data_IF_498500017186
#
_entry.id   IF_498500017186
#
_cell.length_a   1.000
_cell.length_b   1.000
_cell.length_c   1.000
_cell.angle_alpha   90.00
_cell.angle_beta   90.00
_cell.angle_gamma   90.00
#
_symmetry.space_group_name_H-M   'P 1'
#
loop_
_entity.id
_entity.type
_entity.pdbx_description
1 polymer ?
#
# COMPACT_ATOMS: atom_id res chain seq x y z
N UNK A 1 14.66 -1.82 -32.18
CA UNK A 1 13.91 -1.75 -30.82
C UNK A 1 12.50 -1.56 -31.32
N UNK A 2 12.07 -0.65 -31.86
CA UNK A 2 10.41 -0.14 -31.92
C UNK A 2 9.60 -1.48 -32.21
N UNK A 3 9.95 -2.16 -33.27
CA UNK A 3 9.17 -3.92 -33.19
C UNK A 3 8.80 -4.38 -32.13
N UNK A 4 9.85 -4.66 -31.16
CA UNK A 4 9.74 -5.81 -30.04
C UNK A 4 9.14 -4.67 -29.31
N UNK A 5 8.84 -3.71 -28.87
CA UNK A 5 8.64 -2.87 -28.37
C UNK A 5 6.98 -3.08 -28.74
N UNK A 6 6.82 -3.04 -29.79
CA UNK A 6 5.55 -3.08 -30.11
C UNK A 6 4.53 -4.09 -30.10
N UNK A 7 5.52 -5.51 -30.52
CA UNK A 7 5.17 -6.62 -29.73
C UNK A 7 4.95 -7.00 -28.90
N UNK A 8 5.90 -6.16 -27.71
CA UNK A 8 5.29 -6.69 -26.09
C UNK A 8 4.18 -6.15 -25.49
N UNK A 9 3.76 -4.90 -26.12
CA UNK A 9 2.81 -4.24 -26.17
C UNK A 9 1.24 -5.35 -26.33
N UNK A 10 1.68 -5.97 -27.55
CA UNK A 10 0.57 -6.53 -27.71
C UNK A 10 0.30 -7.68 -27.28
N UNK A 11 0.76 -8.65 -26.11
CA UNK A 11 0.66 -9.50 -25.63
C UNK A 11 -0.46 -9.37 -24.71
N UNK A 12 -1.08 -10.74 -24.24
CA UNK A 12 -1.99 -10.59 -22.71
C UNK A 12 -0.64 -10.06 -21.99
N UNK A 13 -1.34 -9.22 -21.11
CA UNK A 13 -0.10 -9.34 -19.86
C UNK A 13 -1.12 -10.78 -18.74
N UNK A 14 0.45 -11.26 -18.26
CA UNK A 14 0.11 -12.46 -17.23
C UNK A 14 1.13 -11.88 -16.56
N UNK A 15 0.56 -12.51 -15.06
CA UNK A 15 1.31 -12.34 -13.70
C UNK A 15 3.09 -12.35 -13.84
N UNK A 16 3.55 -13.41 -14.91
CA UNK A 16 4.84 -14.65 -15.14
C UNK A 16 5.66 -12.98 -16.37
N UNK A 17 4.49 -12.33 -16.97
CA UNK A 17 5.19 -11.40 -18.08
C UNK A 17 5.19 -10.11 -17.24
N UNK A 18 4.35 -9.78 -16.51
CA UNK A 18 4.74 -8.63 -15.73
C UNK A 18 6.01 -8.46 -14.70
N UNK A 19 6.13 -9.51 -13.74
CA UNK A 19 6.91 -9.48 -12.92
C UNK A 19 8.76 -9.13 -13.46
N UNK A 20 8.76 -10.25 -14.98
CA UNK A 20 9.43 -10.19 -15.63
C UNK A 20 9.77 -8.87 -15.95
N UNK A 21 8.89 -8.03 -16.55
CA UNK A 21 9.26 -6.73 -16.89
C UNK A 21 9.56 -5.22 -16.00
N UNK A 22 8.96 -5.93 -14.61
CA UNK A 22 9.44 -5.31 -13.79
C UNK A 22 11.22 -5.77 -13.31
N UNK A 23 11.25 -7.42 -13.21
CA UNK A 23 12.44 -7.53 -12.72
C UNK A 23 13.77 -7.43 -13.66
N UNK A 24 13.50 -7.14 -15.12
CA UNK A 24 14.32 -7.06 -15.97
C UNK A 24 15.51 -5.17 -16.07
N UNK A 25 16.99 -5.89 -15.44
CA UNK A 25 17.89 -4.78 -15.67
C UNK A 25 17.95 -3.82 -16.71
N UNK A 26 17.58 -2.67 -16.04
CA UNK A 26 17.75 -1.66 -17.91
C UNK A 26 18.80 -1.15 -17.67
N UNK A 27 19.96 -0.74 -18.88
CA UNK A 27 20.60 0.35 -19.20
C UNK A 27 19.74 1.59 -19.10
N UNK A 28 20.36 2.20 -18.52
CA UNK A 28 19.57 4.05 -18.54
C UNK A 28 19.31 4.58 -19.84
N UNK A 29 20.04 3.92 -21.01
CA UNK A 29 20.23 3.91 -22.41
C UNK A 29 18.63 4.11 -23.15
N UNK A 30 17.96 2.57 -22.23
CA UNK A 30 16.91 1.98 -22.80
C UNK A 30 15.46 1.25 -21.73
N UNK A 31 15.97 2.53 -20.28
CA UNK A 31 15.40 2.34 -19.43
C UNK A 31 13.73 3.16 -19.70
N UNK A 32 13.80 4.76 -20.50
CA UNK A 32 12.84 5.51 -21.10
C UNK A 32 12.10 4.39 -22.32
N UNK A 33 12.81 4.15 -22.72
CA UNK A 33 11.88 2.96 -24.11
C UNK A 33 10.93 1.90 -22.90
N UNK A 34 10.83 1.56 -22.15
CA UNK A 34 10.54 0.49 -21.68
C UNK A 34 9.60 0.97 -20.30
N UNK A 35 9.65 2.22 -19.97
CA UNK A 35 9.10 2.74 -18.71
C UNK A 35 7.03 2.37 -19.08
N UNK A 36 6.91 2.40 -20.11
CA UNK A 36 5.37 1.96 -20.74
C UNK A 36 5.13 0.57 -20.39
N UNK A 37 6.09 -0.09 -20.52
CA UNK A 37 5.55 -1.65 -19.84
C UNK A 37 5.97 -1.75 -18.27
N UNK A 38 7.07 -1.45 -18.25
CA UNK A 38 6.94 -0.95 -16.59
C UNK A 38 5.87 -0.65 -15.65
N UNK A 39 5.26 0.54 -16.73
CA UNK A 39 3.49 1.04 -15.81
C UNK A 39 2.65 0.12 -15.45
N UNK A 40 2.79 -0.38 -17.04
CA UNK A 40 1.20 -1.44 -17.40
C UNK A 40 1.68 -2.86 -16.50
N UNK A 41 2.89 -3.25 -16.20
CA UNK A 41 3.23 -3.89 -15.24
C UNK A 41 2.52 -3.82 -13.89
N UNK A 42 3.17 -2.74 -13.58
CA UNK A 42 2.34 -2.36 -11.98
C UNK A 42 1.18 -2.12 -12.11
N UNK A 43 0.55 -1.78 -12.81
CA UNK A 43 -0.61 -0.99 -13.08
C UNK A 43 -1.69 -2.62 -13.21
N UNK A 44 -1.34 -3.72 -14.26
CA UNK A 44 -1.78 -4.72 -13.81
C UNK A 44 -2.01 -5.77 -12.85
N UNK A 45 -0.64 -6.13 -11.78
CA UNK A 45 -0.68 -6.28 -10.96
C UNK A 45 -1.28 -5.33 -9.83
N UNK A 46 -1.34 -4.50 -9.42
CA UNK A 46 -2.30 -3.51 -8.81
C UNK A 46 -3.66 -3.94 -9.10
N UNK A 47 -4.29 -3.75 -10.26
CA UNK A 47 -5.75 -4.47 -10.52
C UNK A 47 -5.99 -5.74 -10.47
N UNK A 48 -5.03 -7.01 -10.71
CA UNK A 48 -5.60 -8.29 -10.59
C UNK A 48 -5.39 -8.52 -8.97
N UNK A 49 -4.79 -7.94 -7.91
CA UNK A 49 -4.87 -8.04 -6.46
C UNK A 49 -5.40 -7.03 -5.98
N UNK A 50 -6.11 -6.11 -6.43
CA UNK A 50 -7.03 -5.31 -6.10
C UNK A 50 -8.10 -5.39 -4.33
N UNK A 51 -8.23 -6.81 -4.29
CA UNK A 51 -8.68 -6.99 -3.44
C UNK A 51 -8.00 -8.31 -3.20
N UNK A 52 -6.74 -7.90 -1.97
CA UNK A 52 -5.99 -9.24 -1.20
C UNK A 52 -6.32 -10.22 -0.68
N UNK A 53 -7.75 -10.71 -0.16
CA UNK A 53 -8.02 -10.96 0.70
C UNK A 53 -8.75 -12.65 -0.59
N UNK A 54 -8.69 -12.54 -1.47
CA UNK A 54 -9.20 -13.05 -2.69
C UNK A 54 -7.85 -14.11 -3.37
N UNK A 55 -6.00 -13.75 -2.53
CA UNK A 55 -5.29 -14.15 -3.53
C UNK A 55 -4.36 -14.67 -2.38
N UNK A 56 -4.89 -15.18 -1.29
CA UNK A 56 -3.81 -15.25 -0.17
C UNK A 56 -2.53 -16.17 -0.30
N UNK A 57 -3.20 -17.42 -0.72
CA UNK A 57 -1.50 -17.86 -1.20
C UNK A 57 -0.61 -17.65 -2.56
N UNK A 58 -1.29 -16.54 -3.40
CA UNK A 58 -0.63 -16.47 -4.77
C UNK A 58 0.08 -15.01 -3.84
N UNK A 59 -0.43 -14.11 -2.98
CA UNK A 59 0.61 -13.26 -2.78
C UNK A 59 1.72 -13.12 -1.69
N UNK A 60 1.44 -14.22 -0.55
CA UNK A 60 2.43 -15.02 -0.29
C UNK A 60 3.76 -15.56 -1.03
N UNK A 61 2.99 -15.97 -2.00
CA UNK A 61 4.26 -16.73 -2.90
C UNK A 61 4.79 -15.74 -3.81
N UNK A 62 4.53 -14.30 -3.71
CA UNK A 62 5.07 -13.17 -4.82
C UNK A 62 6.13 -12.95 -4.28
N UNK A 63 6.93 -12.35 -5.01
CA UNK A 63 8.43 -12.00 -4.92
C UNK A 63 8.45 -10.59 -4.83
N UNK A 64 9.30 -10.08 -3.66
CA UNK A 64 9.25 -8.59 -3.60
C UNK A 64 9.04 -7.65 -5.13
N UNK A 65 9.46 -7.62 -5.84
CA UNK A 65 8.77 -6.67 -7.04
C UNK A 65 7.66 -6.62 -7.22
N UNK A 66 6.85 -7.90 -6.86
CA UNK A 66 5.45 -7.90 -7.12
C UNK A 66 4.95 -7.30 -6.14
N UNK A 67 5.29 -7.67 -4.82
CA UNK A 67 4.96 -6.89 -3.45
C UNK A 67 4.64 -5.55 -3.21
N UNK A 68 5.86 -4.86 -3.91
CA UNK A 68 6.11 -3.75 -3.81
C UNK A 68 5.17 -2.73 -5.08
N UNK A 69 5.14 -3.62 -6.49
CA UNK A 69 4.29 -3.17 -7.32
C UNK A 69 2.57 -2.82 -6.75
N UNK A 70 2.05 -4.02 -6.50
CA UNK A 70 0.96 -3.87 -5.73
C UNK A 70 0.65 -3.05 -4.68
N UNK A 71 1.33 -3.26 -3.93
CA UNK A 71 1.53 -1.93 -2.46
C UNK A 71 1.76 -0.62 -2.91
N UNK A 72 2.68 -0.57 -3.57
CA UNK A 72 2.49 1.15 -4.16
C UNK A 72 1.32 1.40 -4.77
N UNK A 73 0.68 0.79 -5.26
CA UNK A 73 -0.94 1.23 -5.93
C UNK A 73 -2.00 1.92 -3.91
N UNK A 74 -2.39 3.33 -4.60
CA UNK A 74 -3.55 4.06 -3.78
C UNK A 74 -4.94 3.42 -3.96
N UNK A 75 -5.41 2.33 -5.17
CA UNK A 75 -6.85 2.14 -5.56
C UNK A 75 -6.82 0.51 -5.20
N UNK A 76 -5.69 -0.05 -3.99
CA UNK A 76 -6.30 -1.53 -3.10
C UNK A 76 -7.53 -1.16 -2.18
N UNK A 77 -8.57 -2.63 -2.46
CA UNK A 77 -9.27 -2.60 -1.88
C UNK A 77 -9.24 -3.03 -0.40
N UNK A 78 -8.67 -2.87 0.45
CA UNK A 78 -8.47 -2.78 1.46
C UNK A 78 -9.14 -2.80 2.60
N UNK A 79 -9.05 -3.36 3.86
CA UNK A 79 -10.17 -2.98 5.04
C UNK A 79 -9.70 -2.36 5.84
N UNK A 80 -8.36 -2.10 5.85
CA UNK A 80 -7.58 -1.35 6.74
C UNK A 80 -6.25 -0.99 6.10
N UNK A 81 -5.53 -0.23 6.59
CA UNK A 81 -3.83 -0.32 6.90
C UNK A 81 -3.54 -1.46 7.53
N UNK A 82 -4.47 -0.66 8.97
CA UNK A 82 -3.89 -2.34 10.18
C UNK A 82 -3.45 -3.10 9.22
N UNK A 83 -4.64 -4.04 8.43
CA UNK A 83 -4.30 -5.15 7.64
C UNK A 83 -3.02 -5.22 6.58
N UNK A 84 -2.48 -4.10 6.22
CA UNK A 84 -1.86 -4.45 5.58
C UNK A 84 -0.48 -4.12 6.03
N UNK A 85 -0.32 -3.70 7.32
CA UNK A 85 0.83 -3.84 7.95
C UNK A 85 1.42 -5.02 8.69
N UNK A 86 0.16 -5.94 9.08
CA UNK A 86 0.06 -7.05 9.22
C UNK A 86 0.30 -8.36 8.44
N UNK A 87 -0.23 -8.05 7.37
CA UNK A 87 0.14 -9.03 5.99
C UNK A 87 1.60 -8.91 5.87
N UNK A 88 2.38 -7.79 5.85
CA UNK A 88 3.32 -7.24 4.81
C UNK A 88 5.01 -8.07 5.79
N UNK A 89 4.02 -8.18 7.34
CA UNK A 89 5.35 -8.05 8.68
C UNK A 89 4.97 -10.04 8.26
N UNK A 90 4.41 -10.68 8.27
CA UNK A 90 4.00 -12.13 8.05
C UNK A 90 4.95 -12.51 6.42
N UNK A 91 4.66 -11.46 5.68
CA UNK A 91 4.88 -12.31 4.32
C UNK A 91 6.82 -11.82 4.31
N UNK A 92 7.35 -10.77 4.98
CA UNK A 92 8.71 -10.57 5.25
C UNK A 92 9.15 -11.69 5.90
N UNK A 93 8.47 -12.23 7.08
CA UNK A 93 9.12 -13.23 8.12
C UNK A 93 9.30 -14.54 7.37
N UNK A 94 7.50 -15.00 6.32
CA UNK A 94 8.16 -16.00 5.04
C UNK A 94 8.90 -16.08 4.41
N UNK A 95 9.25 -14.83 3.95
CA UNK A 95 9.85 -15.14 2.86
C UNK A 95 11.44 -15.03 3.02
N UNK A 96 11.74 -14.35 4.28
CA UNK A 96 13.24 -14.24 4.53
C UNK A 96 13.69 -15.06 5.86
N UNK A 97 13.97 -16.30 5.89
CA UNK A 97 14.44 -16.80 7.53
C UNK A 97 15.69 -15.87 8.18
N UNK A 98 16.27 -15.93 7.67
CA UNK A 98 17.68 -14.40 8.21
C UNK A 98 17.30 -13.59 8.65
N UNK A 99 17.16 -13.37 10.07
CA UNK A 99 16.66 -12.05 10.78
C UNK A 99 17.74 -10.72 9.73
N UNK A 100 19.19 -10.39 9.58
CA UNK A 100 19.57 -9.20 8.84
C UNK A 100 18.52 -9.13 7.16
N UNK A 101 18.43 -9.67 6.35
CA UNK A 101 17.86 -9.85 5.44
C UNK A 101 16.43 -9.20 5.81
N UNK A 102 15.35 -10.11 6.53
CA UNK A 102 14.24 -9.21 7.01
C UNK A 102 14.45 -8.45 7.28
N UNK A 103 15.28 -7.79 7.90
CA UNK A 103 15.53 -6.02 8.82
C UNK A 103 15.68 -5.06 7.98
N UNK A 104 16.20 -5.74 6.91
CA UNK A 104 16.94 -4.55 5.44
C UNK A 104 15.79 -4.68 4.82
N UNK A 105 15.02 -5.71 4.31
CA UNK A 105 14.11 -5.64 3.28
C UNK A 105 13.03 -4.87 3.89
N UNK A 106 12.60 -4.92 4.86
CA UNK A 106 11.61 -4.35 6.22
C UNK A 106 11.78 -2.83 6.24
N UNK A 107 12.68 -2.62 6.57
CA UNK A 107 13.24 -0.80 6.71
C UNK A 107 13.57 -0.17 5.61
N UNK A 108 13.95 -0.83 4.39
CA UNK A 108 14.70 -0.02 2.92
C UNK A 108 12.81 -0.04 1.59
N UNK A 109 12.36 -0.91 1.75
CA UNK A 109 11.64 -1.41 0.65
C UNK A 109 10.07 -1.43 1.05
N UNK A 110 9.79 -2.37 2.16
CA UNK A 110 8.46 -2.38 2.30
C UNK A 110 7.99 -1.66 3.14
N UNK A 111 8.24 -0.58 4.96
CA UNK A 111 8.18 0.52 5.27
C UNK A 111 8.05 1.87 4.58
N UNK A 112 8.32 1.99 3.37
CA UNK A 112 7.51 3.12 2.35
C UNK A 112 6.54 2.75 1.85
N UNK A 113 6.25 1.39 1.62
CA UNK A 113 4.75 1.47 1.06
C UNK A 113 3.72 1.34 2.04
N UNK A 114 3.53 1.53 3.44
CA UNK A 114 2.52 1.61 4.32
C UNK A 114 2.70 3.00 4.82
N UNK A 115 1.40 3.43 4.50
CA UNK A 115 0.78 4.54 4.99
C UNK A 115 0.27 4.59 6.73
N UNK A 116 1.22 5.05 7.17
CA UNK A 116 0.99 5.00 8.58
C UNK A 116 0.30 6.17 9.40
N UNK A 117 -0.34 6.88 8.48
CA UNK A 117 -1.36 7.96 8.75
C UNK A 117 -2.61 7.67 8.90
N UNK A 118 -2.88 6.24 8.31
CA UNK A 118 -3.99 5.85 7.89
C UNK A 118 -3.89 4.36 8.85
N UNK A 119 -3.25 4.13 9.62
CA UNK A 119 -3.40 2.64 10.68
C UNK A 119 -4.10 3.55 11.59
N UNK A 120 -4.68 2.53 12.33
CA UNK A 120 -5.04 2.63 13.47
C UNK A 120 -4.39 3.42 14.76
N UNK A 121 -4.89 4.30 15.56
CA UNK A 121 -4.19 4.87 17.00
C UNK A 121 -3.71 3.72 17.65
N UNK A 122 -4.68 2.58 17.95
CA UNK A 122 -4.41 1.30 19.07
C UNK A 122 -3.15 0.44 18.13
N UNK A 123 -3.61 -0.05 16.91
CA UNK A 123 -2.20 -0.44 15.99
C UNK A 123 -0.96 -0.02 16.08
N UNK A 124 -1.02 1.24 15.93
CA UNK A 124 0.56 2.51 15.79
C UNK A 124 0.89 2.19 17.80
N UNK A 125 0.22 2.32 18.54
CA UNK A 125 0.46 2.15 19.80
C UNK A 125 0.88 0.76 20.31
N UNK A 126 0.19 -0.25 19.53
CA UNK A 126 0.99 -1.91 20.01
C UNK A 126 2.36 -2.04 19.42
N UNK A 127 2.93 -1.23 17.99
CA UNK A 127 3.79 -1.46 17.32
C UNK A 127 5.25 -0.80 18.48
N UNK A 128 4.60 0.10 18.67
CA UNK A 128 5.29 1.27 19.59
C UNK A 128 5.73 0.54 21.01
N UNK A 129 5.31 -0.50 21.40
CA UNK A 129 5.24 -1.25 22.64
C UNK A 129 5.79 -2.58 22.77
N UNK A 130 5.95 -2.78 21.50
CA UNK A 130 6.32 -4.44 21.49
C UNK A 130 7.63 -4.34 20.67
N UNK A 131 8.19 -5.41 21.60
CA UNK A 131 10.04 -5.02 21.01
C UNK A 131 10.20 -6.34 20.40
N UNK A 132 9.92 -6.39 18.85
CA UNK A 132 10.17 -8.02 18.15
C UNK A 132 11.49 -7.48 17.40
N UNK A 133 12.54 -8.72 17.99
CA UNK A 133 13.37 -8.58 17.50
C UNK A 133 13.86 -8.92 15.99
N UNK A 134 12.03 -9.63 15.37
CA UNK A 134 12.16 -10.03 14.40
C UNK A 134 12.48 -8.89 12.78
N UNK A 135 12.42 -7.82 13.47
CA UNK A 135 12.24 -6.47 12.48
C UNK A 135 12.65 -5.29 12.83
N UNK A 136 13.24 -4.74 12.53
CA UNK A 136 14.23 -3.22 12.99
C UNK A 136 12.93 -1.89 13.40
N UNK A 137 13.01 -2.20 14.66
CA UNK A 137 11.81 -1.32 15.65
C UNK A 137 12.13 -0.48 15.13
N UNK A 138 13.43 0.50 15.37
CA UNK A 138 13.85 1.81 15.39
C UNK A 138 13.09 2.74 14.56
N UNK A 139 13.67 2.29 12.95
CA UNK A 139 13.16 2.59 12.00
C UNK A 139 11.41 2.75 12.08
N UNK A 140 10.58 2.06 12.35
CA UNK A 140 9.16 1.77 12.38
C UNK A 140 8.76 2.75 13.48
N UNK A 141 9.59 2.58 14.74
CA UNK A 141 8.90 3.14 15.57
C UNK A 141 8.90 4.86 15.39
N UNK A 142 10.26 5.22 15.00
CA UNK A 142 10.57 6.58 14.34
C UNK A 142 9.01 7.01 13.40
N UNK A 143 8.85 6.20 12.46
CA UNK A 143 7.81 6.69 11.01
C UNK A 143 6.45 6.94 12.17
N UNK A 144 6.20 5.82 13.17
CA UNK A 144 4.75 5.85 13.92
C UNK A 144 4.94 6.45 14.82
N UNK A 145 6.14 7.63 15.32
CA UNK A 145 5.99 8.69 16.15
C UNK A 145 5.95 9.98 15.58
N UNK A 146 6.15 10.00 14.19
CA UNK A 146 5.70 11.13 13.45
C UNK A 146 4.62 11.37 12.58
N UNK A 147 3.94 10.15 12.53
CA UNK A 147 2.22 9.99 11.88
C UNK A 147 1.41 9.81 13.39
N UNK A 148 1.88 9.52 14.75
CA UNK A 148 0.78 9.51 16.22
C UNK A 148 1.16 11.33 16.30
N UNK A 149 2.66 11.95 16.05
CA UNK A 149 2.12 13.67 16.16
C UNK A 149 1.31 14.07 15.10
N UNK A 150 0.92 14.28 14.01
CA UNK A 150 0.41 14.37 12.49
C UNK A 150 -1.21 14.40 13.08
N UNK A 151 -1.48 12.99 13.85
CA UNK A 151 -3.00 12.69 14.21
C UNK A 151 -2.86 13.43 15.25
N UNK A 152 -2.19 14.27 16.19
CA UNK A 152 -2.55 14.53 17.50
C UNK A 152 -2.32 16.06 16.64
N UNK A 153 -1.55 16.60 15.86
CA UNK A 153 -1.58 17.57 15.59
C UNK A 153 -2.61 18.14 15.08
N UNK A 154 -3.56 16.94 14.39
CA UNK A 154 -4.68 17.38 13.54
C UNK A 154 -5.89 17.05 14.24
N UNK A 155 -6.33 17.67 15.36
CA UNK A 155 -7.70 17.43 16.11
C UNK A 155 -8.66 17.75 15.50
N UNK A 156 -8.79 18.40 14.14
CA UNK A 156 -9.89 19.04 13.74
C UNK A 156 -10.88 18.98 12.69
N UNK A 157 -10.12 17.86 11.61
CA UNK A 157 -10.92 17.87 10.68
C UNK A 157 -12.50 16.44 10.70
N UNK A 158 -12.37 15.54 11.95
CA UNK A 158 -13.05 14.46 12.40
C UNK A 158 -14.34 15.22 12.59
N UNK A 159 -14.47 16.36 13.22
CA UNK A 159 -15.77 17.42 13.56
C UNK A 159 -16.80 17.82 12.62
N UNK A 160 -16.07 18.43 11.45
CA UNK A 160 -16.41 19.16 10.48
C UNK A 160 -17.56 18.10 9.73
N UNK A 161 -18.10 16.74 9.84
CA UNK A 161 -18.77 16.49 8.53
C UNK A 161 -20.41 15.95 9.57
N UNK A 162 -20.00 16.26 10.93
CA UNK A 162 -20.99 15.74 11.89
C UNK A 162 -22.13 16.89 11.75
N UNK A 163 -22.20 17.93 11.24
CA UNK A 163 -22.91 19.17 12.07
C UNK A 163 -23.92 19.41 10.84
N UNK A 164 -24.24 18.80 9.47
CA UNK A 164 -24.97 19.48 8.30
C UNK A 164 -26.28 18.97 8.24
N UNK A 165 -26.55 17.82 9.38
CA UNK A 165 -28.25 17.59 8.99
C UNK A 165 -28.90 17.71 10.29
N UNK A 166 -29.05 19.08 10.25
CA UNK A 166 -30.64 19.71 11.01
C UNK A 166 -30.62 21.04 10.72
N UNK A 167 -31.17 20.94 9.41
CA UNK A 167 -31.86 22.51 9.39
C UNK A 167 -33.40 22.02 9.44
N UNK A 168 -34.26 22.85 10.48
CA UNK A 168 -34.95 22.94 11.06
C UNK A 168 -36.21 22.96 10.10
N UNK A 169 -37.37 22.66 9.47
CA UNK A 169 -38.15 22.82 8.27
C UNK A 169 -39.45 23.32 9.10
N UNK A 170 -39.24 24.80 8.60
CA UNK A 170 -40.17 25.98 8.40
C UNK A 170 -41.46 25.51 8.62
N UNK A 171 -42.39 25.47 9.59
CA UNK A 171 -43.64 25.20 10.04
C UNK A 171 -44.84 26.55 9.47
N UNK A 172 -44.98 26.28 7.73
CA UNK A 172 -46.31 27.16 7.80
C UNK A 172 -47.38 27.14 7.92
N UNK A 173 -47.78 27.93 9.15
CA UNK A 173 -48.91 27.79 9.59
C UNK A 173 -49.91 28.82 9.34
N UNK A 174 -51.07 28.50 8.22
CA UNK A 174 -52.12 29.04 7.43
C UNK A 174 -53.07 28.86 8.90
N UNK A 175 -53.39 30.15 9.52
CA UNK A 175 -54.38 30.53 10.44
C UNK A 175 -55.56 31.18 9.48
N UNK A 176 -57.04 30.48 9.74
CA UNK A 176 -57.79 31.08 9.22
C UNK A 176 -58.80 32.22 10.36
N UNK A 177 -58.77 33.27 9.95
CA UNK A 177 -59.87 34.17 9.51
C UNK A 177 -59.92 35.40 8.52
#
# INVERSE_FOLDING_TARGET
MRRCSQLLTNLPMTREIALLYLDYPCSTSVAAEIQHLTDAAKEFLANKYKVLDKFPHELMDMPLIGIEAIFSSTDLQISSEDAVYTFLLEWVCEQFVETEDRHKIWSSRLLPLLRFNHMSWKKLQEVLTYDDDDVDNEQTKKRITDALLHKKLTPHTSKVHLQQTQQPVVKFHNGPT
#
